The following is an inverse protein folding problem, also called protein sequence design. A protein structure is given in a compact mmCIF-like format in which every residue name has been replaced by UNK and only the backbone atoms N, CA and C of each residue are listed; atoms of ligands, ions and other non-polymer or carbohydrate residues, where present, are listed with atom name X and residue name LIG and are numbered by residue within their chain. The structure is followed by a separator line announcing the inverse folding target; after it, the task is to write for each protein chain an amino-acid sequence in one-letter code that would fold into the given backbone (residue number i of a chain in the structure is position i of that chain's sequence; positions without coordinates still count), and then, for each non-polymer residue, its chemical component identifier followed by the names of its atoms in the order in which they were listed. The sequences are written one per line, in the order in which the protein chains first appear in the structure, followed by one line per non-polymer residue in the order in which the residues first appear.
data_IF_301642739640
#
_entry.id   IF_301642739640
#
_cell.length_a   1.000
_cell.length_b   1.000
_cell.length_c   1.000
_cell.angle_alpha   90.00
_cell.angle_beta   90.00
_cell.angle_gamma   90.00
#
_symmetry.space_group_name_H-M   'P 1'
#
loop_
_entity.id
_entity.type
_entity.pdbx_description
1 polymer ?
#
# COMPACT_ATOMS: atom_id res chain seq x y z
N UNK A 1 7.49 6.99 11.46
CA UNK A 1 6.75 7.41 11.76
C UNK A 1 6.45 9.71 12.14
N UNK A 2 7.35 10.58 12.17
CA UNK A 2 7.41 11.47 12.07
C UNK A 2 7.23 12.10 10.57
N UNK A 3 7.04 11.92 9.49
CA UNK A 3 6.49 11.63 8.11
C UNK A 3 5.07 11.40 8.02
N UNK A 4 4.66 10.52 8.68
CA UNK A 4 3.21 9.97 8.27
C UNK A 4 2.17 10.65 9.78
N UNK A 5 3.00 10.97 10.52
CA UNK A 5 1.68 11.48 12.02
C UNK A 5 2.24 12.53 12.08
N UNK A 6 3.05 13.30 11.99
CA UNK A 6 3.44 15.10 12.30
C UNK A 6 4.36 14.25 13.77
N UNK A 7 4.69 15.37 14.21
CA UNK A 7 5.90 15.41 15.82
C UNK A 7 5.03 14.65 16.88
N UNK A 8 4.23 15.60 16.95
CA UNK A 8 3.26 14.72 18.41
C UNK A 8 2.75 13.49 18.51
N UNK A 9 1.97 13.06 17.30
CA UNK A 9 1.37 11.96 17.22
C UNK A 9 3.06 10.45 16.98
N UNK A 10 3.77 11.02 16.38
CA UNK A 10 4.76 10.24 16.19
C UNK A 10 5.39 9.46 17.47
N UNK A 11 5.90 11.15 18.56
CA UNK A 11 6.12 10.82 20.20
C UNK A 11 4.98 9.78 20.97
N UNK A 12 4.06 9.70 20.75
CA UNK A 12 3.11 8.89 21.24
C UNK A 12 3.24 7.54 20.68
N UNK A 13 3.64 7.87 19.58
CA UNK A 13 3.37 5.98 18.97
C UNK A 13 4.89 5.75 19.39
N UNK A 14 5.67 6.28 19.53
CA UNK A 14 7.03 5.69 20.17
C UNK A 14 6.72 5.44 21.12
N UNK A 15 6.20 5.73 21.86
CA UNK A 15 6.14 5.34 23.93
C UNK A 15 5.48 4.23 23.71
N UNK A 16 4.40 3.79 23.14
CA UNK A 16 3.43 2.95 22.86
C UNK A 16 4.31 1.68 22.08
N UNK A 17 5.28 1.97 21.16
CA UNK A 17 5.94 0.94 20.29
C UNK A 17 6.82 0.44 21.37
N UNK A 18 7.65 1.68 22.61
CA UNK A 18 8.98 0.93 22.98
C UNK A 18 8.41 0.44 24.27
N UNK A 19 7.01 0.43 24.64
CA UNK A 19 6.43 0.04 25.76
C UNK A 19 5.68 -1.50 25.32
N UNK A 20 5.41 -2.11 23.89
CA UNK A 20 5.17 -3.28 23.30
C UNK A 20 6.26 -4.09 23.36
N UNK A 21 7.58 -3.30 22.72
CA UNK A 21 8.99 -3.92 22.42
C UNK A 21 9.20 -4.69 23.81
N UNK A 22 9.03 -4.30 24.71
CA UNK A 22 9.54 -5.39 26.04
C UNK A 22 8.96 -6.29 26.53
N UNK A 23 7.38 -6.08 25.92
CA UNK A 23 6.44 -7.51 26.05
C UNK A 23 6.58 -8.70 25.12
N UNK A 24 6.50 -9.85 25.77
CA UNK A 24 6.66 -10.93 24.90
C UNK A 24 5.26 -11.04 23.40
N UNK A 25 5.98 -10.97 22.64
CA UNK A 25 5.19 -10.71 21.63
C UNK A 25 3.78 -11.93 20.71
N UNK A 26 2.82 -11.08 20.56
CA UNK A 26 2.20 -12.37 20.04
C UNK A 26 2.43 -12.78 18.58
N UNK A 27 2.13 -14.11 17.77
CA UNK A 27 2.90 -14.14 16.57
C UNK A 27 2.89 -13.41 15.50
N UNK A 28 2.77 -13.08 14.54
CA UNK A 28 2.68 -12.09 13.15
C UNK A 28 1.35 -12.78 13.17
N UNK A 29 1.68 -14.12 12.61
CA UNK A 29 0.23 -14.71 12.75
C UNK A 29 -1.08 -14.50 13.36
N UNK A 30 -0.77 -14.21 14.44
CA UNK A 30 -2.46 -13.91 15.60
C UNK A 30 -2.43 -12.78 15.41
N UNK A 31 -1.33 -11.99 15.61
CA UNK A 31 -2.05 -10.33 14.94
C UNK A 31 -2.56 -10.43 13.87
N UNK A 32 -2.19 -10.43 12.57
CA UNK A 32 -2.90 -10.88 11.40
C UNK A 32 -4.12 -11.22 11.62
N UNK A 33 -4.61 -12.31 12.04
CA UNK A 33 -5.77 -13.13 12.23
C UNK A 33 -7.00 -12.32 13.13
N UNK A 34 -6.55 -11.23 13.67
CA UNK A 34 -6.91 -10.32 14.33
C UNK A 34 -7.30 -9.06 13.76
N UNK A 35 -6.76 -8.49 12.93
CA UNK A 35 -6.60 -7.66 12.08
C UNK A 35 -7.67 -7.75 10.80
N UNK A 36 -7.69 -9.41 9.80
CA UNK A 36 -8.38 -9.54 9.36
C UNK A 36 -10.24 -10.04 9.92
N UNK A 37 -10.09 -10.39 10.63
CA UNK A 37 -11.44 -10.59 11.87
C UNK A 37 -12.00 -8.73 11.98
N UNK A 38 -11.32 -8.11 11.84
CA UNK A 38 -12.32 -6.13 12.49
C UNK A 38 -11.72 -5.56 11.49
N UNK A 39 -11.31 -6.23 10.32
CA UNK A 39 -10.87 -4.81 9.57
C UNK A 39 -11.33 -5.00 8.20
N UNK A 40 -11.67 -4.44 7.78
CA UNK A 40 -12.46 -4.48 5.95
C UNK A 40 -10.97 -4.99 4.95
N UNK A 41 -11.44 -5.34 3.87
CA UNK A 41 -10.18 -5.15 2.84
C UNK A 41 -9.77 -3.95 2.51
N UNK A 42 -9.70 -2.90 2.18
CA UNK A 42 -9.71 -1.27 2.26
C UNK A 42 -8.74 -1.33 3.30
N UNK A 43 -9.20 -1.03 4.53
CA UNK A 43 -7.96 -1.02 5.51
C UNK A 43 -6.50 -2.47 5.55
N UNK A 44 -7.05 -3.69 5.24
CA UNK A 44 -6.03 -4.28 5.24
C UNK A 44 -5.02 -4.06 4.39
N UNK A 45 -5.29 -3.40 3.09
CA UNK A 45 -4.49 -3.09 1.95
C UNK A 45 -3.96 -1.56 2.65
N UNK A 46 -4.25 -0.79 3.06
CA UNK A 46 -3.73 0.10 3.80
C UNK A 46 -2.55 -0.37 4.56
N UNK A 47 -2.75 -1.12 5.39
CA UNK A 47 -1.44 -1.86 6.34
C UNK A 47 -0.30 -2.00 5.52
N UNK A 48 -0.16 -2.95 4.86
CA UNK A 48 0.28 -3.24 3.71
C UNK A 48 1.12 -2.22 2.97
N UNK A 49 0.36 -1.29 2.71
CA UNK A 49 1.00 0.23 2.08
C UNK A 49 2.12 0.54 3.08
N UNK A 50 1.13 0.64 3.95
CA UNK A 50 2.11 1.43 5.38
C UNK A 50 3.57 0.64 5.72
N UNK A 51 3.52 -0.78 5.77
CA UNK A 51 4.59 -1.69 6.00
C UNK A 51 5.77 -1.26 4.94
N UNK A 52 4.74 -1.07 3.66
CA UNK A 52 6.14 -0.92 2.45
C UNK A 52 6.75 0.83 2.73
N UNK A 53 5.81 1.38 3.10
CA UNK A 53 6.55 2.90 3.23
C UNK A 53 7.25 2.48 4.45
N UNK A 54 7.57 1.97 5.39
CA UNK A 54 8.20 2.01 6.36
C UNK A 54 9.30 1.25 5.54
N UNK A 55 9.34 0.13 4.99
CA UNK A 55 10.38 -0.63 4.63
C UNK A 55 11.27 0.68 3.75
N UNK A 56 10.85 1.02 2.52
CA UNK A 56 11.39 2.02 1.65
C UNK A 56 11.60 3.58 2.43
N UNK A 57 11.73 3.61 3.82
CA UNK A 57 12.09 4.93 4.63
C UNK A 57 13.40 5.39 4.36
N UNK A 58 14.37 4.49 4.14
CA UNK A 58 15.85 4.71 3.75
C UNK A 58 16.30 4.84 2.43
N UNK A 59 15.21 4.89 1.17
CA UNK A 59 15.32 4.83 -0.20
C UNK A 59 15.52 3.37 -0.86
N UNK A 60 16.09 2.30 -0.06
CA UNK A 60 15.97 1.14 -0.40
C UNK A 60 15.47 -0.08 0.50
N UNK A 61 15.01 -1.10 -0.96
CA UNK A 61 13.83 -1.88 0.29
C UNK A 61 14.53 -2.92 -0.62
N UNK A 62 14.49 -3.96 0.86
CA UNK A 62 14.99 -4.92 1.17
C UNK A 62 14.80 -5.96 0.78
N UNK A 63 14.82 -7.48 0.04
CA UNK A 63 14.24 -8.53 -0.33
C UNK A 63 13.70 -9.19 0.95
N UNK A 64 14.48 -8.97 2.21
CA UNK A 64 13.96 -9.74 3.78
C UNK A 64 12.89 -8.95 4.05
N UNK A 65 12.29 -7.73 3.78
CA UNK A 65 11.47 -6.89 4.47
C UNK A 65 10.46 -7.07 3.07
N UNK A 66 10.39 -7.30 2.08
CA UNK A 66 9.14 -7.75 1.13
C UNK A 66 8.78 -9.24 1.22
N UNK A 67 9.94 -9.96 1.83
CA UNK A 67 9.34 -11.27 1.79
C UNK A 67 8.13 -11.41 3.38
N UNK A 68 8.91 -10.69 4.37
CA UNK A 68 8.16 -10.49 5.60
C UNK A 68 6.74 -9.74 5.41
N UNK A 69 6.53 -8.61 4.17
CA UNK A 69 5.42 -7.88 3.80
C UNK A 69 4.15 -8.94 3.23
N UNK A 70 5.16 -9.90 1.96
CA UNK A 70 4.68 -10.69 1.27
C UNK A 70 4.32 -11.75 2.61
N UNK A 71 4.40 -12.49 3.50
CA UNK A 71 3.86 -13.43 4.33
C UNK A 71 3.12 -12.80 5.17
N UNK A 72 2.56 -11.39 5.34
CA UNK A 72 2.31 -10.88 6.56
C UNK A 72 0.51 -11.11 5.03
N UNK A 73 1.15 -10.04 4.22
CA UNK A 73 -0.24 -9.51 3.75
C UNK A 73 -1.11 -11.17 2.92
N UNK A 74 -0.34 -12.23 2.80
CA UNK A 74 -0.95 -13.71 2.93
C UNK A 74 -1.98 -13.72 4.61
N UNK A 75 -1.55 -13.79 5.09
CA UNK A 75 -1.86 -13.94 6.54
C UNK A 75 -3.45 -13.12 6.38
N UNK A 76 -3.08 -11.90 5.84
CA UNK A 76 -4.25 -10.93 5.63
C UNK A 76 -5.24 -11.19 4.49
N UNK A 77 -5.17 -11.87 4.01
CA UNK A 77 -5.94 -12.16 2.94
C UNK A 77 -6.02 -11.62 1.65
N UNK A 78 -4.68 -10.54 1.19
CA UNK A 78 -4.33 -9.82 0.82
C UNK A 78 -4.25 -10.86 -0.88
N UNK A 79 -4.76 -10.94 -1.91
CA UNK A 79 -4.01 -11.25 -3.44
C UNK A 79 -2.40 -10.68 -3.74
N UNK A 80 -2.14 -11.43 -4.74
CA UNK A 80 -0.76 -11.58 -5.47
C UNK A 80 -1.03 -9.94 -5.82
N UNK A 81 -2.14 -10.23 -6.89
CA UNK A 81 -2.46 -8.54 -7.95
C UNK A 81 -2.28 -7.54 -6.95
N UNK A 82 -2.72 -7.73 -5.93
CA UNK A 82 -2.94 -6.49 -4.52
C UNK A 82 -1.68 -5.98 -4.36
N UNK A 83 -1.17 -7.07 -3.85
CA UNK A 83 0.17 -7.10 -3.35
C UNK A 83 1.29 -6.72 -4.33
N UNK A 84 1.46 -7.22 -5.48
CA UNK A 84 2.27 -6.44 -6.87
C UNK A 84 2.12 -5.17 -6.92
N UNK A 85 1.04 -4.80 -7.37
CA UNK A 85 0.53 -3.13 -7.36
C UNK A 85 0.84 -2.17 -6.20
N UNK A 86 0.61 -2.72 -4.90
CA UNK A 86 1.40 -2.08 -3.74
C UNK A 86 2.86 -1.69 -4.04
N UNK A 87 3.40 -3.34 -4.16
CA UNK A 87 5.03 -3.48 -4.23
C UNK A 87 5.53 -2.37 -5.44
N UNK A 88 5.01 -2.06 -5.96
CA UNK A 88 5.10 -1.44 -7.71
C UNK A 88 5.38 0.05 -7.62
N UNK A 89 4.57 0.49 -6.42
CA UNK A 89 4.16 2.02 -5.94
C UNK A 89 5.87 2.54 -5.08
N UNK A 90 6.23 1.71 -4.58
CA UNK A 90 7.34 1.50 -3.77
C UNK A 90 9.28 1.54 -4.65
N UNK A 91 8.94 0.65 -5.72
CA UNK A 91 9.89 0.48 -6.89
C UNK A 91 10.21 1.82 -7.33
N UNK A 92 11.75 2.07 -7.09
CA UNK A 92 12.07 3.21 -7.51
C UNK A 92 12.94 3.04 -8.78
N UNK A 93 11.55 3.43 -9.83
CA UNK A 93 12.45 3.47 -11.33
C UNK A 93 11.30 4.70 -12.02
N UNK A 94 11.79 5.56 -11.82
CA UNK A 94 11.15 7.18 -12.42
C UNK A 94 11.72 6.57 -14.10
N UNK A 95 10.05 6.34 -14.75
CA UNK A 95 10.12 6.15 -15.94
C UNK A 95 9.67 4.46 -15.93
N UNK A 96 9.79 3.46 -15.47
CA UNK A 96 9.44 2.39 -15.69
C UNK A 96 7.80 1.88 -16.20
N UNK A 97 7.71 2.34 -17.45
CA UNK A 97 6.30 1.98 -17.80
C UNK A 97 5.64 0.90 -17.49
N UNK A 98 6.35 -0.56 -17.67
CA UNK A 98 5.94 -1.94 -17.09
C UNK A 98 5.58 -1.60 -15.37
N UNK A 99 6.44 -1.09 -14.37
CA UNK A 99 5.62 -1.07 -13.28
C UNK A 99 4.55 0.18 -13.38
N UNK A 100 4.12 0.46 -14.38
CA UNK A 100 2.55 1.70 -14.04
C UNK A 100 1.28 0.48 -14.70
N UNK A 101 2.22 -0.40 -15.43
CA UNK A 101 0.73 -1.81 -15.63
C UNK A 101 0.49 -2.50 -14.58
N UNK A 102 1.75 -2.67 -13.49
CA UNK A 102 1.39 -3.03 -12.19
C UNK A 102 1.01 -2.75 -11.46
N UNK A 103 1.17 -1.29 -11.51
CA UNK A 103 0.25 -0.27 -10.87
C UNK A 103 -1.40 -0.17 -11.01
N UNK A 104 -1.44 -0.40 -12.32
CA UNK A 104 -3.00 -0.58 -12.43
C UNK A 104 -3.61 -1.96 -12.60
N UNK A 105 -2.71 -3.87 -12.57
CA UNK A 105 -3.04 -4.43 -12.38
C UNK A 105 -3.37 -4.91 -14.18
N UNK A 106 -2.62 -4.53 -14.79
CA UNK A 106 -3.16 -4.60 -16.08
C UNK A 106 -1.82 -4.77 -17.08
N UNK A 107 -2.08 -5.29 -18.40
CA UNK A 107 -0.30 -5.43 -19.02
C UNK A 107 -0.45 -4.15 -20.07
N UNK A 108 0.83 -4.55 -20.81
CA UNK A 108 1.02 -3.82 -22.47
C UNK A 108 0.39 -4.29 -23.26
N UNK A 109 -0.42 -5.51 -23.11
CA UNK A 109 -0.97 -6.01 -24.28
C UNK A 109 -2.33 -5.96 -24.34
N UNK A 110 -3.08 -5.07 -23.11
CA UNK A 110 -4.17 -4.92 -23.08
C UNK A 110 -4.89 -3.29 -23.78
N UNK A 111 -6.15 -3.57 -24.64
CA UNK A 111 -6.62 -2.31 -25.09
C UNK A 111 -6.42 -1.24 -24.31
N UNK A 112 -6.65 0.14 -24.64
CA UNK A 112 -7.04 1.43 -24.22
C UNK A 112 -8.22 1.52 -23.44
N UNK A 113 -9.18 0.77 -23.69
CA UNK A 113 -10.45 0.36 -23.29
C UNK A 113 -9.99 -0.74 -21.56
N UNK A 114 -9.47 -1.54 -22.23
CA UNK A 114 -9.09 -2.44 -20.81
C UNK A 114 -8.15 -1.68 -19.61
N UNK A 115 -7.53 -0.43 -20.41
CA UNK A 115 -6.70 0.30 -19.07
C UNK A 115 -7.33 1.17 -18.51
N UNK A 116 -8.33 1.95 -19.34
CA UNK A 116 -9.61 2.43 -18.31
C UNK A 116 -9.84 2.05 -17.48
N UNK A 117 -10.81 0.55 -18.17
CA UNK A 117 -11.69 -0.46 -16.88
C UNK A 117 -10.64 -0.22 -15.78
N UNK A 118 -9.27 -0.92 -15.61
CA UNK A 118 -8.61 -0.80 -15.13
C UNK A 118 -7.87 0.14 -14.29
N UNK A 119 -7.70 1.11 -14.85
CA UNK A 119 -7.77 2.70 -13.62
C UNK A 119 -9.37 2.65 -12.59
N UNK A 120 -10.52 2.52 -13.71
CA UNK A 120 -11.68 3.09 -13.18
C UNK A 120 -11.46 1.88 -11.33
N UNK A 121 -11.19 0.74 -11.90
CA UNK A 121 -11.18 -0.94 -10.60
C UNK A 121 -10.75 -0.16 -9.83
N UNK A 122 -8.91 0.54 -10.01
CA UNK A 122 -8.45 0.58 -8.71
C UNK A 122 -8.87 2.33 -8.02
N UNK A 123 -9.13 3.34 -8.98
CA UNK A 123 -9.53 4.50 -8.21
C UNK A 123 -10.48 4.12 -7.62
N UNK A 124 -11.35 3.28 -7.40
CA UNK A 124 -12.62 3.06 -7.18
C UNK A 124 -12.44 2.06 -5.66
N UNK A 125 -11.06 1.12 -5.87
CA UNK A 125 -11.01 0.63 -4.80
C UNK A 125 -10.04 1.42 -3.78
N UNK A 126 -9.43 2.30 -4.00
CA UNK A 126 -8.37 3.46 -3.35
C UNK A 126 -9.02 4.47 -3.12
N UNK A 127 -10.41 4.99 -3.41
CA UNK A 127 -11.14 6.21 -3.14
C UNK A 127 -10.89 6.40 -1.71
N UNK A 128 -10.35 7.51 -1.32
CA UNK A 128 -10.70 8.32 0.13
C UNK A 128 -11.76 8.01 1.22
N UNK A 129 -13.31 8.31 -0.08
CA UNK A 129 -14.17 8.50 0.54
C UNK A 129 -14.50 7.04 1.31
N UNK A 130 -14.20 6.16 0.80
CA UNK A 130 -14.39 4.15 1.32
C UNK A 130 -13.74 4.34 2.37
N UNK A 131 -12.65 4.87 3.49
CA UNK A 131 -12.35 5.38 4.53
C UNK A 131 -13.23 5.87 5.77
N UNK A 132 -14.31 4.83 6.21
CA UNK A 132 -15.08 5.50 6.80
C UNK A 132 -14.45 5.65 8.33
N UNK A 133 -14.55 6.70 9.09
CA UNK A 133 -13.83 6.49 10.72
C UNK A 133 -12.80 5.74 10.65
N UNK A 134 -11.79 6.81 9.91
CA UNK A 134 -10.06 6.08 10.21
C UNK A 134 -9.77 7.79 10.28
N UNK A 135 -8.09 7.91 10.51
CA UNK A 135 -7.67 9.10 11.09
C UNK A 135 -7.25 9.71 9.79
N UNK A 136 -7.12 11.00 9.82
CA UNK A 136 -6.68 11.52 8.68
C UNK A 136 -5.02 10.98 8.57
N UNK A 137 -4.20 10.82 9.33
CA UNK A 137 -3.32 10.21 8.33
C UNK A 137 -3.50 8.69 6.88
N UNK A 138 -4.35 8.19 7.64
CA UNK A 138 -4.96 7.18 6.89
C UNK A 138 -5.56 7.75 5.81
N UNK A 139 -6.40 8.87 5.67
CA UNK A 139 -6.78 9.20 4.32
C UNK A 139 -6.10 10.39 3.47
N UNK A 140 -4.38 10.51 3.83
CA UNK A 140 -3.42 11.12 3.93
C UNK A 140 -2.85 9.55 3.10
N UNK A 141 -2.80 8.60 3.16
CA UNK A 141 -2.40 7.69 2.71
C UNK A 141 -2.63 6.90 1.31
N UNK A 142 -4.17 7.21 1.51
CA UNK A 142 -5.40 6.85 0.58
C UNK A 142 -4.85 7.63 -0.69
N UNK A 143 -5.13 8.84 -0.02
CA UNK A 143 -4.77 10.34 -1.35
C UNK A 143 -3.52 9.79 -2.00
N UNK A 144 -2.54 9.60 -1.44
CA UNK A 144 -1.41 9.23 -2.15
C UNK A 144 -0.91 8.15 -3.14
N UNK A 145 -1.73 7.09 -2.82
CA UNK A 145 -2.01 5.82 -3.48
C UNK A 145 -2.94 6.45 -4.64
N UNK A 146 -3.61 6.71 -4.56
CA UNK A 146 -4.98 7.30 -5.71
C UNK A 146 -4.21 8.50 -6.88
N UNK A 147 -3.08 8.85 -5.79
CA UNK A 147 -1.86 9.90 -6.89
C UNK A 147 -1.20 8.98 -8.21
N UNK A 148 -0.75 7.97 -7.11
CA UNK A 148 -0.04 7.34 -7.73
C UNK A 148 -0.32 6.49 -8.85
N UNK A 149 -1.98 5.88 -8.60
CA UNK A 149 -2.87 5.05 -9.73
C UNK A 149 -2.94 6.20 -10.73
N UNK A 150 -3.37 7.35 -10.64
CA UNK A 150 -3.78 8.48 -11.28
C UNK A 150 -2.55 9.02 -12.85
N UNK A 151 -1.38 8.97 -11.80
CA UNK A 151 -0.30 9.14 -12.61
C UNK A 151 0.18 7.96 -13.31
N UNK A 152 0.10 6.75 -13.12
CA UNK A 152 0.11 6.15 -13.36
C UNK A 152 0.06 5.70 -15.16
N UNK A 153 -2.11 5.94 -14.95
CA UNK A 153 -2.59 5.84 -15.96
C UNK A 153 -2.10 6.94 -17.09
N UNK A 154 -2.01 8.24 -16.78
CA UNK A 154 -1.53 9.49 -17.09
C UNK A 154 -0.32 9.33 -18.42
N UNK A 155 1.07 7.85 -17.58
CA UNK A 155 2.12 7.98 -18.54
C UNK A 155 2.05 7.23 -19.06
N UNK A 156 1.12 5.57 -18.91
CA UNK A 156 0.08 4.83 -20.04
C UNK A 156 -0.34 5.34 -21.09
N UNK A 157 -1.20 6.19 -21.05
CA UNK A 157 -1.93 6.58 -21.82
C UNK A 157 -1.12 7.52 -22.77
N UNK A 158 -0.26 8.36 -22.21
CA UNK A 158 0.91 9.51 -23.14
C UNK A 158 1.97 8.58 -23.67
N UNK A 159 2.14 7.00 -23.81
CA UNK A 159 3.02 6.22 -23.60
C UNK A 159 2.37 5.19 -25.27
N UNK A 160 1.42 5.91 -25.58
CA UNK A 160 0.35 5.00 -26.07
C UNK A 160 0.10 5.70 -27.99
N UNK A 161 0.06 7.21 -27.14
CA UNK A 161 -0.11 8.14 -28.47
C UNK A 161 1.17 8.60 -29.38
#
# INVERSE_FOLDING_TARGET
FVKFFGQYKADMYFKIFNDIKNKPFPSVRSICLQIDKNVNHSGRLFIVQFLFSIAASDNELLDVEVNLIKKISKYLHINDYDFQSIKSMYLVSNNDIDNDYKILETSKSSSDEEVKKAYRKMAKKYHPDKLQNVSDDIIKMAQEKFNKVSQAYERIMKSRK
#
